data_IF_860708749208
#
_entry.id   IF_860708749208
#
_cell.length_a   1.000
_cell.length_b   1.000
_cell.length_c   1.000
_cell.angle_alpha   90.00
_cell.angle_beta   90.00
_cell.angle_gamma   90.00
#
_symmetry.space_group_name_H-M   'P 1'
#
loop_
_entity.id
_entity.type
_entity.pdbx_description
1 polymer ?
#
# COMPACT_ATOMS: atom_id res chain seq x y z
N UNK A 1 -3.36 -32.30 -13.97
CA UNK A 1 -2.59 -30.51 -14.07
C UNK A 1 -3.22 -29.66 -13.39
N UNK A 2 -4.39 -29.74 -12.06
CA UNK A 2 -4.34 -29.05 -10.69
C UNK A 2 -3.49 -29.17 -9.59
N UNK A 3 -2.99 -30.34 -9.26
CA UNK A 3 -2.22 -29.67 -8.45
C UNK A 3 -0.53 -29.42 -8.68
N UNK A 4 -0.01 -29.33 -9.98
CA UNK A 4 0.94 -28.94 -10.39
C UNK A 4 0.62 -27.38 -10.34
N UNK A 5 0.18 -26.91 -10.63
CA UNK A 5 -0.15 -25.39 -10.28
C UNK A 5 -0.30 -25.19 -9.05
N UNK A 6 -0.85 -25.40 -7.91
CA UNK A 6 -1.12 -25.35 -7.12
C UNK A 6 0.00 -25.54 -6.20
N UNK A 7 0.87 -26.55 -6.18
CA UNK A 7 1.98 -26.32 -6.08
C UNK A 7 3.12 -25.71 -6.18
N UNK A 8 2.96 -25.09 -7.80
CA UNK A 8 3.62 -24.06 -7.93
C UNK A 8 3.30 -22.40 -7.34
N UNK A 9 2.03 -22.12 -7.05
CA UNK A 9 1.55 -20.85 -6.62
C UNK A 9 2.08 -20.98 -5.39
N UNK A 10 2.10 -21.94 -4.59
CA UNK A 10 2.59 -22.33 -2.96
C UNK A 10 4.17 -22.07 -2.81
N UNK A 11 5.04 -22.61 -3.76
CA UNK A 11 6.62 -22.05 -3.95
C UNK A 11 6.62 -20.61 -4.06
N UNK A 12 5.69 -19.95 -4.96
CA UNK A 12 5.92 -18.65 -5.55
C UNK A 12 5.96 -17.39 -4.29
N UNK A 13 4.66 -17.90 -3.71
CA UNK A 13 4.13 -17.14 -2.70
C UNK A 13 5.45 -17.22 -1.44
N UNK A 14 5.82 -18.32 -0.51
CA UNK A 14 6.83 -18.86 0.30
C UNK A 14 8.12 -18.11 -0.70
N UNK A 15 8.38 -17.84 -1.45
CA UNK A 15 9.35 -17.10 -1.76
C UNK A 15 9.48 -15.35 -2.09
N UNK A 16 8.11 -14.85 -2.26
CA UNK A 16 7.87 -13.78 -2.05
C UNK A 16 7.51 -13.35 -0.60
N UNK A 17 7.53 -14.27 0.13
CA UNK A 17 7.37 -13.89 1.45
C UNK A 17 8.61 -13.60 2.20
N UNK A 18 9.46 -14.80 2.23
CA UNK A 18 11.24 -14.87 2.68
C UNK A 18 11.58 -13.76 1.60
N UNK A 19 11.41 -13.66 0.66
CA UNK A 19 12.16 -12.42 0.11
C UNK A 19 11.65 -10.77 0.33
N UNK A 20 10.10 -11.18 0.77
CA UNK A 20 10.14 -9.46 1.27
C UNK A 20 10.84 -9.21 2.97
N UNK A 21 10.89 -10.69 3.76
CA UNK A 21 11.28 -10.20 4.81
C UNK A 21 13.14 -9.65 4.64
N UNK A 22 13.23 -10.43 4.19
CA UNK A 22 15.26 -10.54 3.52
C UNK A 22 15.48 -9.24 3.02
N UNK A 23 14.88 -8.55 1.90
CA UNK A 23 14.65 -7.10 1.70
C UNK A 23 14.33 -6.16 2.77
N UNK A 24 13.66 -6.27 3.59
CA UNK A 24 13.11 -5.46 4.30
C UNK A 24 14.32 -5.09 5.21
N UNK A 25 15.02 -6.36 5.91
CA UNK A 25 16.15 -5.95 6.99
C UNK A 25 17.60 -5.68 6.07
N UNK A 26 17.86 -5.68 4.56
CA UNK A 26 18.85 -5.74 4.24
C UNK A 26 19.07 -5.13 2.93
N UNK A 27 17.73 -4.65 2.48
CA UNK A 27 17.51 -3.59 1.02
C UNK A 27 18.31 -4.59 -0.30
N UNK A 28 17.97 -3.97 -1.39
CA UNK A 28 18.27 -4.81 -2.42
C UNK A 28 20.06 -5.39 -2.82
N UNK A 29 20.42 -4.54 -2.04
CA UNK A 29 21.81 -4.91 -2.62
C UNK A 29 22.79 -5.72 -1.59
N UNK A 30 22.25 -5.47 -0.51
CA UNK A 30 22.68 -6.83 0.79
C UNK A 30 22.28 -7.82 0.91
N UNK A 31 20.83 -8.29 0.08
CA UNK A 31 20.02 -9.09 0.38
C UNK A 31 20.88 -10.10 -0.35
N UNK A 32 20.23 -11.89 0.09
CA UNK A 32 20.92 -12.66 -0.50
C UNK A 32 20.09 -13.82 -0.59
N UNK A 33 20.37 -14.26 -2.14
CA UNK A 33 19.18 -15.08 -2.66
C UNK A 33 19.36 -16.36 -2.32
N UNK A 34 20.56 -16.87 -1.51
CA UNK A 34 20.56 -18.11 -0.48
C UNK A 34 19.93 -18.06 0.98
N UNK A 35 19.72 -16.84 1.41
CA UNK A 35 18.84 -16.69 2.56
C UNK A 35 17.90 -16.73 2.24
N UNK A 36 17.18 -15.96 1.46
CA UNK A 36 15.56 -16.28 0.92
C UNK A 36 15.54 -17.55 0.37
N UNK A 37 16.38 -18.37 -0.08
CA UNK A 37 16.05 -19.67 -0.60
C UNK A 37 15.90 -20.70 0.83
N UNK A 38 16.78 -20.78 1.49
CA UNK A 38 16.77 -21.18 3.46
C UNK A 38 15.68 -20.73 3.96
N UNK A 39 15.31 -19.74 3.89
CA UNK A 39 14.12 -19.35 4.98
C UNK A 39 12.99 -19.74 3.87
N UNK A 40 12.75 -19.91 2.90
CA UNK A 40 11.22 -20.35 2.15
C UNK A 40 11.61 -21.62 1.35
N UNK A 41 12.32 -22.55 1.86
CA UNK A 41 12.47 -23.81 2.58
C UNK A 41 12.61 -24.56 0.84
N UNK A 42 13.37 -23.76 -0.17
CA UNK A 42 13.18 -24.26 -1.39
C UNK A 42 14.90 -24.48 -2.24
N UNK A 43 14.77 -24.73 -3.20
CA UNK A 43 16.36 -24.76 -3.98
C UNK A 43 16.59 -23.43 -4.43
N UNK A 44 17.20 -22.47 -4.24
CA UNK A 44 18.11 -21.76 -5.12
C UNK A 44 17.99 -21.43 -6.22
N UNK A 45 17.76 -22.71 -7.54
CA UNK A 45 17.64 -22.61 -9.26
C UNK A 45 16.15 -22.38 -8.44
N UNK A 46 15.02 -22.72 -8.00
CA UNK A 46 13.75 -22.41 -8.30
C UNK A 46 13.57 -20.89 -8.17
N UNK A 47 14.31 -20.14 -7.46
CA UNK A 47 14.05 -18.75 -7.27
C UNK A 47 14.42 -18.18 -8.60
N UNK A 48 15.67 -18.89 -9.44
CA UNK A 48 15.66 -18.06 -10.69
C UNK A 48 14.84 -18.94 -11.79
N UNK A 49 14.34 -19.54 -11.75
CA UNK A 49 13.50 -20.33 -12.60
C UNK A 49 12.15 -19.44 -12.88
N UNK A 50 11.91 -18.68 -11.60
CA UNK A 50 10.50 -17.80 -11.20
C UNK A 50 11.18 -16.55 -12.24
N UNK A 51 12.29 -15.70 -11.36
CA UNK A 51 12.21 -14.67 -11.00
C UNK A 51 12.77 -14.21 -11.92
N UNK A 52 14.16 -14.94 -12.54
CA UNK A 52 15.34 -14.95 -13.15
C UNK A 52 16.34 -14.16 -12.78
N UNK A 53 16.13 -12.99 -11.85
CA UNK A 53 17.35 -12.25 -10.98
C UNK A 53 16.84 -11.79 -9.93
N UNK A 54 17.97 -11.09 -8.99
CA UNK A 54 16.77 -10.80 -7.78
C UNK A 54 16.64 -9.34 -7.92
N UNK A 55 16.68 -8.70 -9.22
CA UNK A 55 16.33 -7.26 -8.98
C UNK A 55 14.51 -7.42 -9.67
N UNK A 56 14.40 -8.50 -10.24
CA UNK A 56 12.92 -8.98 -10.26
C UNK A 56 12.25 -9.57 -9.20
N UNK A 57 12.99 -10.47 -8.62
CA UNK A 57 12.04 -10.80 -7.44
C UNK A 57 11.97 -9.67 -6.17
N UNK A 58 12.58 -8.83 -6.33
CA UNK A 58 12.71 -7.69 -5.19
C UNK A 58 11.30 -7.04 -5.91
N UNK A 59 11.28 -6.29 -7.86
CA UNK A 59 10.37 -5.87 -8.55
C UNK A 59 8.73 -6.47 -8.35
N UNK A 60 9.28 -8.10 -8.16
CA UNK A 60 8.04 -8.76 -7.53
C UNK A 60 7.15 -8.67 -6.42
N UNK A 61 8.63 -8.37 -5.51
CA UNK A 61 7.48 -8.38 -3.85
C UNK A 61 7.01 -6.63 -3.79
N UNK A 62 7.55 -5.97 -4.31
CA UNK A 62 6.98 -4.32 -4.51
C UNK A 62 5.45 -4.53 -5.29
N UNK A 63 5.23 -5.36 -6.69
CA UNK A 63 4.37 -5.47 -7.60
C UNK A 63 3.18 -6.25 -6.93
N UNK A 64 3.46 -7.06 -6.12
CA UNK A 64 2.64 -7.72 -5.43
C UNK A 64 1.82 -6.77 -4.24
N UNK A 65 2.75 -6.31 -3.48
CA UNK A 65 2.35 -5.38 -2.51
C UNK A 65 0.98 -4.17 -2.85
N UNK A 66 1.88 -3.77 -3.82
CA UNK A 66 1.22 -2.61 -4.47
C UNK A 66 -0.46 -3.04 -5.23
N UNK A 67 -0.25 -4.04 -5.83
CA UNK A 67 -1.36 -5.21 -6.67
C UNK A 67 -2.37 -5.25 -5.51
N UNK A 68 -2.14 -5.73 -4.02
CA UNK A 68 -3.12 -5.57 -2.95
C UNK A 68 -3.77 -4.61 -2.78
N UNK A 69 -2.97 -3.29 -2.79
CA UNK A 69 -3.65 -1.95 -2.12
C UNK A 69 -4.49 -1.67 -4.05
N UNK A 70 -4.11 -1.33 -4.52
CA UNK A 70 -4.95 -1.54 -6.01
C UNK A 70 -6.28 -2.16 -6.03
N UNK A 71 -6.42 -3.31 -5.50
CA UNK A 71 -7.94 -4.14 -6.11
C UNK A 71 -8.33 -4.30 -4.80
N UNK A 72 -7.76 -3.74 -3.53
CA UNK A 72 -9.07 -3.01 -2.48
C UNK A 72 -9.38 -1.65 -2.45
N UNK A 73 -8.39 -0.61 -3.59
CA UNK A 73 -9.20 0.08 -3.89
C UNK A 73 -10.38 0.50 -4.72
N UNK A 74 -10.02 -0.73 -5.64
CA UNK A 74 -11.03 -0.45 -6.83
C UNK A 74 -12.29 -1.20 -5.94
N UNK A 75 -12.49 -2.23 -5.25
CA UNK A 75 -13.22 -2.93 -4.42
C UNK A 75 -14.20 -1.65 -3.64
N UNK A 76 -13.33 -1.15 -2.76
CA UNK A 76 -13.99 0.13 -2.49
C UNK A 76 -14.70 1.32 -3.22
N UNK A 77 -14.07 1.63 -3.98
CA UNK A 77 -14.67 2.70 -5.20
C UNK A 77 -16.01 1.88 -5.39
N UNK A 78 -15.99 0.46 -5.53
CA UNK A 78 -17.21 -0.02 -6.11
C UNK A 78 -18.47 -0.33 -5.82
N UNK A 79 -17.75 -0.79 -3.90
CA UNK A 79 -19.42 -0.81 -3.25
C UNK A 79 -19.65 0.75 -2.25
N UNK A 80 -18.76 1.51 -2.28
CA UNK A 80 -19.35 2.72 -1.36
C UNK A 80 -20.13 3.45 -2.04
N UNK A 81 -21.17 4.05 -1.47
CA UNK A 81 -22.05 4.83 -2.61
C UNK A 81 -22.24 6.15 -1.76
N UNK A 82 -21.18 6.60 -0.73
CA UNK A 82 -21.42 7.85 -0.19
C UNK A 82 -19.37 8.58 -0.22
N UNK A 83 -19.35 9.26 0.36
CA UNK A 83 -17.83 9.67 -0.06
C UNK A 83 -17.28 9.80 1.68
N UNK A 84 -18.20 9.68 2.58
CA UNK A 84 -17.79 9.66 3.88
C UNK A 84 -17.42 8.18 4.18
N UNK A 85 -18.29 6.83 3.53
CA UNK A 85 -18.20 5.28 3.99
C UNK A 85 -16.69 5.31 2.77
N UNK A 86 -16.37 5.89 1.66
CA UNK A 86 -15.29 5.54 0.43
C UNK A 86 -14.11 6.23 1.48
N UNK A 87 -13.96 7.42 2.09
CA UNK A 87 -13.10 7.87 3.01
C UNK A 87 -12.84 6.82 4.69
N UNK A 88 -13.50 6.59 4.93
CA UNK A 88 -13.70 6.12 6.07
C UNK A 88 -12.79 4.40 5.79
N UNK A 89 -13.43 3.59 4.84
CA UNK A 89 -12.80 2.05 4.58
C UNK A 89 -11.64 2.13 3.48
N UNK A 90 -10.85 3.30 3.13
CA UNK A 90 -9.85 3.69 2.78
C UNK A 90 -8.90 4.31 3.91
N UNK A 91 -9.10 4.83 4.35
CA UNK A 91 -8.32 5.06 5.72
C UNK A 91 -7.95 3.71 6.63
N UNK A 92 -9.67 2.85 6.80
CA UNK A 92 -9.16 1.78 7.66
C UNK A 92 -8.40 1.19 6.69
N UNK A 93 -8.65 0.63 5.28
CA UNK A 93 -7.32 -0.19 4.83
C UNK A 93 -6.02 0.52 5.00
N UNK A 94 -5.55 0.95 4.89
CA UNK A 94 -3.91 1.93 5.03
C UNK A 94 -3.69 1.40 6.66
N UNK A 95 -4.67 1.70 7.84
CA UNK A 95 -4.08 1.28 8.74
C UNK A 95 -3.92 -0.52 8.85
N UNK A 96 -4.79 -1.15 8.23
CA UNK A 96 -4.76 -2.68 8.41
C UNK A 96 -3.57 -3.05 7.55
N UNK A 97 -3.55 -2.37 6.07
CA UNK A 97 -2.69 -2.99 5.66
C UNK A 97 -0.92 -2.72 5.78
N UNK A 98 -0.59 -1.69 6.33
CA UNK A 98 0.66 -1.73 7.39
C UNK A 98 0.60 -2.25 8.56
N UNK A 99 -0.28 -2.69 9.26
CA UNK A 99 -0.12 -3.13 10.19
C UNK A 99 0.04 -4.82 9.78
N UNK A 100 -0.14 -5.57 9.17
CA UNK A 100 -0.18 -6.97 8.70
C UNK A 100 1.23 -6.59 7.69
N UNK A 101 1.69 -5.98 7.23
CA UNK A 101 3.33 -5.61 6.74
C UNK A 101 3.91 -4.67 7.08
N UNK A 102 4.25 -5.12 8.24
CA UNK A 102 5.66 -3.65 8.58
C UNK A 102 6.80 -4.34 8.08
N UNK A 103 6.89 -5.22 7.59
CA UNK A 103 8.73 -5.29 6.58
C UNK A 103 8.34 -4.59 5.64
N UNK A 104 6.88 -4.18 4.96
CA UNK A 104 7.41 -3.62 3.67
C UNK A 104 7.33 -2.62 3.95
N UNK A 105 7.28 -1.62 4.69
CA UNK A 105 7.78 -0.07 5.11
C UNK A 105 9.07 0.25 5.07
N UNK A 106 10.24 -0.76 5.49
CA UNK A 106 11.48 -0.03 4.71
C UNK A 106 11.94 -0.18 3.25
N UNK A 107 11.05 -1.12 2.99
CA UNK A 107 11.23 -1.14 1.41
C UNK A 107 10.75 -0.11 0.72
N UNK A 108 9.65 0.40 1.13
CA UNK A 108 8.62 0.98 0.03
C UNK A 108 9.63 3.09 0.57
N UNK A 109 10.22 2.94 2.03
CA UNK A 109 10.63 4.06 2.03
C UNK A 109 12.16 4.06 1.46
N UNK A 110 12.72 2.99 1.80
CA UNK A 110 13.88 2.93 0.31
C UNK A 110 13.93 3.38 -1.09
N UNK A 111 12.64 2.86 -1.83
CA UNK A 111 12.23 2.88 -3.12
C UNK A 111 12.16 4.65 -3.32
N UNK A 112 11.36 4.79 -2.42
CA UNK A 112 11.16 6.51 -2.07
C UNK A 112 12.15 7.35 -2.32
N UNK A 113 13.29 6.96 -1.11
CA UNK A 113 14.59 7.68 -1.23
C UNK A 113 15.41 7.84 -2.61
N UNK A 114 15.28 6.61 -3.13
CA UNK A 114 15.76 6.38 -4.10
C UNK A 114 15.44 6.77 -5.65
N UNK A 115 14.60 7.60 -5.77
CA UNK A 115 13.71 7.84 -6.64
C UNK A 115 12.46 7.42 -7.34
N UNK A 116 11.64 6.20 -6.79
CA UNK A 116 10.81 5.64 -6.92
C UNK A 116 10.16 4.60 -7.86
N UNK A 117 11.52 4.70 -9.05
CA UNK A 117 11.14 4.51 -10.10
C UNK A 117 10.33 3.00 -10.59
N UNK A 118 10.40 2.08 -9.71
CA UNK A 118 9.86 0.52 -8.99
C UNK A 118 8.54 0.76 -9.15
N UNK A 119 8.28 1.84 -7.55
CA UNK A 119 6.76 2.14 -7.58
C UNK A 119 5.93 2.93 -8.72
N UNK A 120 6.72 4.22 -9.23
CA UNK A 120 5.92 4.75 -10.05
C UNK A 120 5.43 3.70 -11.24
N UNK A 121 5.92 2.52 -11.68
CA UNK A 121 6.08 1.67 -12.78
C UNK A 121 4.70 0.92 -12.71
N UNK A 122 4.83 0.60 -11.50
CA UNK A 122 3.88 -0.40 -10.90
C UNK A 122 2.50 0.33 -10.53
N UNK A 123 2.82 1.49 -9.64
CA UNK A 123 1.38 2.51 -9.78
C UNK A 123 0.79 2.84 -10.71
N UNK A 124 1.57 3.19 -12.23
CA UNK A 124 1.32 3.76 -13.16
C UNK A 124 0.18 2.16 -13.75
N UNK A 125 0.82 1.59 -13.78
CA UNK A 125 0.57 -0.05 -14.33
C UNK A 125 -1.46 -0.11 -13.63
N UNK A 126 -1.10 -0.19 -12.34
CA UNK A 126 -2.54 -0.34 -11.36
C UNK A 126 -3.55 0.44 -11.55
N UNK A 127 -2.84 2.12 -11.22
CA UNK A 127 -3.92 2.94 -11.88
C UNK A 127 -4.35 3.23 -13.26
N UNK A 128 -3.91 2.65 -13.96
CA UNK A 128 -4.16 2.99 -15.58
C UNK A 128 -5.13 1.78 -15.74
N UNK A 129 -5.03 0.69 -15.44
CA UNK A 129 -5.74 -1.00 -15.78
C UNK A 129 -6.85 -0.83 -15.37
N UNK A 130 -7.31 -0.16 -13.45
CA UNK A 130 -8.74 -0.20 -12.70
C UNK A 130 -9.50 1.09 -13.00
N UNK A 131 -8.33 2.19 -13.95
CA UNK A 131 -8.92 3.14 -13.80
C UNK A 131 -9.12 4.12 -12.45
N UNK A 132 -8.81 4.20 -11.50
CA UNK A 132 -8.92 4.46 -10.05
C UNK A 132 -8.69 5.90 -10.09
N UNK A 133 -8.08 7.05 -10.84
CA UNK A 133 -7.37 8.17 -10.79
C UNK A 133 -8.72 9.01 -11.61
N UNK A 134 -9.36 8.36 -12.39
CA UNK A 134 -10.52 8.35 -13.31
C UNK A 134 -11.79 8.67 -12.18
N UNK A 135 -11.93 7.44 -11.75
CA UNK A 135 -13.32 6.95 -10.90
C UNK A 135 -13.10 8.32 -9.69
N UNK A 136 -11.87 8.00 -8.65
CA UNK A 136 -11.97 9.47 -7.57
C UNK A 136 -12.16 10.76 -8.29
N UNK A 137 -11.31 11.05 -8.95
CA UNK A 137 -11.61 12.30 -10.18
C UNK A 137 -12.66 12.69 -9.90
N UNK A 138 -13.54 11.86 -10.46
CA UNK A 138 -14.62 11.86 -10.88
C UNK A 138 -16.08 12.45 -9.88
N UNK A 139 -15.77 11.09 -8.65
CA UNK A 139 -16.39 11.58 -7.61
C UNK A 139 -16.24 12.70 -6.41
N UNK A 140 -15.10 13.28 -6.52
CA UNK A 140 -15.01 14.70 -6.23
C UNK A 140 -15.88 16.09 -7.12
N UNK A 141 -16.00 15.63 -8.01
CA UNK A 141 -16.21 16.41 -9.08
C UNK A 141 -17.65 16.43 -9.18
N UNK A 142 -18.53 14.88 -8.69
CA UNK A 142 -19.92 15.19 -9.08
C UNK A 142 -20.55 15.95 -7.40
N UNK A 143 -19.56 15.74 -6.45
CA UNK A 143 -19.67 16.21 -5.32
C UNK A 143 -19.76 18.02 -5.16
N UNK A 144 -18.97 18.70 -5.70
CA UNK A 144 -18.62 19.93 -6.40
C UNK A 144 -20.04 20.71 -7.59
N UNK A 145 -20.57 19.67 -8.14
CA UNK A 145 -21.07 19.87 -8.75
C UNK A 145 -23.12 20.12 -8.25
N UNK A 146 -22.66 19.01 -7.17
CA UNK A 146 -24.04 18.58 -6.49
C UNK A 146 -24.15 19.68 -4.71
N UNK A 147 -22.78 20.59 -5.01
CA UNK A 147 -22.93 21.76 -3.89
C UNK A 147 -22.58 21.30 -2.59
N UNK A 148 -21.76 20.05 -2.24
CA UNK A 148 -21.77 18.98 -1.53
C UNK A 148 -20.14 19.34 -1.18
N UNK A 149 -18.99 19.80 -1.77
CA UNK A 149 -18.01 20.39 -1.73
C UNK A 149 -17.71 21.33 -2.12
N UNK A 150 -16.55 22.26 -1.46
CA UNK A 150 -15.81 23.25 -1.86
C UNK A 150 -15.46 23.11 -3.32
N UNK A 151 -14.72 24.54 -3.87
CA UNK A 151 -14.17 24.31 -5.38
C UNK A 151 -12.61 23.93 -5.04
N UNK A 152 -12.52 23.07 -4.96
CA UNK A 152 -10.90 22.10 -4.45
C UNK A 152 -10.22 21.24 -5.62
N UNK A 153 -9.18 21.17 -5.82
CA UNK A 153 -8.35 20.45 -7.07
C UNK A 153 -8.43 19.21 -6.60
N UNK A 154 -8.89 18.19 -7.35
CA UNK A 154 -9.32 16.82 -7.26
C UNK A 154 -7.79 16.11 -7.16
N UNK A 155 -6.71 16.19 -7.40
CA UNK A 155 -5.48 15.79 -7.18
C UNK A 155 -5.10 16.15 -5.78
N UNK A 156 -5.24 17.56 -5.42
CA UNK A 156 -4.59 17.91 -4.49
C UNK A 156 -5.03 17.50 -3.21
N UNK A 157 -6.45 17.33 -3.40
CA UNK A 157 -7.64 16.51 -2.15
C UNK A 157 -7.20 15.29 -2.40
N UNK A 158 -7.34 14.73 -3.05
CA UNK A 158 -6.51 12.73 -2.85
C UNK A 158 -4.99 12.65 -2.55
N UNK A 159 -4.14 13.36 -2.66
CA UNK A 159 -3.21 13.57 -2.33
C UNK A 159 -2.81 13.92 -0.97
N UNK A 160 -3.65 15.02 -0.20
CA UNK A 160 -3.59 15.26 0.99
C UNK A 160 -4.17 14.04 1.81
N UNK A 161 -5.33 13.16 1.51
CA UNK A 161 -6.04 12.40 1.94
C UNK A 161 -5.34 11.07 2.53
N UNK A 162 -3.86 10.67 1.28
CA UNK A 162 -3.34 9.76 1.64
C UNK A 162 -2.31 10.28 1.84
N UNK A 163 -1.49 11.07 2.00
CA UNK A 163 -0.56 11.74 3.09
C UNK A 163 -1.15 11.72 4.47
N UNK A 164 -2.06 12.60 4.31
CA UNK A 164 -2.79 12.46 6.25
C UNK A 164 -2.86 10.83 7.25
N UNK A 165 -3.44 9.56 5.64
CA UNK A 165 -3.17 8.28 6.19
C UNK A 165 -2.06 7.82 6.34
N UNK A 166 -0.91 7.60 5.31
CA UNK A 166 0.37 7.39 5.06
C UNK A 166 1.42 8.16 6.13
N UNK A 167 1.25 9.40 6.36
CA UNK A 167 2.63 9.80 7.29
C UNK A 167 2.47 9.20 8.87
N UNK A 168 1.97 9.06 9.38
CA UNK A 168 1.88 8.04 10.63
C UNK A 168 2.43 6.86 10.48
N UNK A 169 1.66 6.22 9.05
CA UNK A 169 2.19 4.59 9.22
C UNK A 169 3.69 4.97 9.22
N UNK A 170 4.49 5.48 8.17
CA UNK A 170 5.68 5.21 8.20
C UNK A 170 6.61 6.01 9.04
N UNK A 171 5.83 7.11 9.99
CA UNK A 171 6.59 7.77 11.34
C UNK A 171 6.49 7.26 12.98
N UNK A 172 4.94 6.33 13.15
CA UNK A 172 4.77 5.91 14.13
C UNK A 172 5.59 5.91 15.11
N UNK A 173 6.96 5.14 14.84
CA UNK A 173 7.85 5.14 15.76
C UNK A 173 8.26 6.57 16.52
N UNK A 174 8.75 7.58 16.13
CA UNK A 174 8.92 8.87 15.93
C UNK A 174 7.71 9.35 16.81
N UNK A 175 6.78 9.39 15.84
CA UNK A 175 5.48 10.34 16.32
C UNK A 175 4.83 9.41 17.97
N UNK A 176 5.09 8.73 18.05
CA UNK A 176 4.20 7.92 19.25
C UNK A 176 5.61 8.14 20.40
N UNK A 177 6.87 8.71 20.30
CA UNK A 177 7.69 8.96 21.17
C UNK A 177 7.71 10.40 21.23
N UNK A 178 7.91 11.39 20.40
CA UNK A 178 7.40 12.47 20.12
C UNK A 178 6.34 13.43 20.67
N UNK A 179 5.12 12.77 20.81
CA UNK A 179 4.17 12.63 21.32
C UNK A 179 3.13 12.06 22.74
N UNK A 180 4.44 11.49 23.30
CA UNK A 180 3.83 10.59 24.06
C UNK A 180 3.06 9.55 23.90
N UNK A 181 2.77 8.71 22.97
CA UNK A 181 1.33 7.99 22.75
C UNK A 181 1.50 6.70 23.58
N UNK A 182 1.11 6.54 24.98
CA UNK A 182 1.01 5.08 25.79
C UNK A 182 0.22 4.39 25.11
N UNK A 183 -0.44 4.02 24.47
CA UNK A 183 -1.34 3.24 23.94
C UNK A 183 -1.09 3.32 22.20
N UNK A 184 -0.44 2.64 21.65
CA UNK A 184 -0.42 2.73 20.25
C UNK A 184 -1.35 2.10 19.71
N UNK A 185 -1.73 0.68 19.97
CA UNK A 185 -2.64 0.05 19.21
C UNK A 185 -4.41 0.89 19.43
N UNK A 186 -4.64 1.57 20.66
CA UNK A 186 -5.80 1.87 20.62
C UNK A 186 -5.42 3.31 19.60
N UNK A 187 -4.54 3.91 19.90
CA UNK A 187 -4.36 5.64 19.11
C UNK A 187 -4.77 5.01 17.14
N UNK A 188 -3.82 3.71 17.09
CA UNK A 188 -4.19 3.49 15.72
C UNK A 188 -5.11 2.97 14.99
N UNK A 189 -6.57 2.75 16.25
CA UNK A 189 -7.89 1.99 16.00
C UNK A 189 -8.62 3.24 15.76
N UNK A 190 -8.45 4.42 16.87
CA UNK A 190 -9.25 5.43 16.26
C UNK A 190 -8.60 6.22 15.06
N UNK A 191 -6.89 6.59 14.69
CA UNK A 191 -7.44 7.31 13.42
C UNK A 191 -7.77 7.36 12.43
N UNK A 192 -8.07 6.10 11.33
CA UNK A 192 -9.06 5.61 10.11
C UNK A 192 -10.42 7.06 10.89
N UNK A 193 -11.27 6.96 12.00
CA UNK A 193 -12.03 7.99 11.73
C UNK A 193 -11.89 9.46 12.32
N UNK A 194 -10.37 9.78 12.78
CA UNK A 194 -10.18 11.29 12.94
C UNK A 194 -9.37 11.85 12.18
N UNK A 195 -8.75 11.53 10.93
CA UNK A 195 -8.49 11.54 9.48
C UNK A 195 -9.09 11.32 8.54
N UNK A 196 -10.34 11.11 8.84
CA UNK A 196 -12.16 11.21 7.76
C UNK A 196 -12.36 12.44 8.43
N UNK A 197 -12.58 12.59 9.34
CA UNK A 197 -13.60 13.44 10.11
C UNK A 197 -12.94 15.10 9.79
N UNK A 198 -11.46 14.97 10.18
CA UNK A 198 -11.04 16.19 9.67
C UNK A 198 -10.99 16.56 8.54
N UNK A 199 -10.44 16.08 7.30
CA UNK A 199 -10.75 15.54 5.80
C UNK A 199 -11.91 16.19 5.48
N UNK A 200 -12.84 15.25 6.01
CA UNK A 200 -14.44 16.11 5.27
C UNK A 200 -14.75 17.29 5.93
N UNK A 201 -14.33 17.75 7.36
CA UNK A 201 -14.91 19.02 7.39
C UNK A 201 -13.99 19.84 6.90
N UNK A 202 -12.92 20.08 6.00
CA UNK A 202 -11.92 20.34 5.13
C UNK A 202 -12.58 20.42 3.80
N UNK A 203 -13.41 19.56 3.62
CA UNK A 203 -13.90 19.29 1.99
C UNK A 203 -15.35 19.80 2.05
N UNK A 204 -15.75 19.79 3.08
CA UNK A 204 -17.48 20.32 2.66
C UNK A 204 -17.60 21.71 2.75
N UNK A 205 -18.46 22.22 2.22
CA UNK A 205 -19.47 23.50 1.70
C UNK A 205 -19.76 23.84 3.17
N UNK A 206 -19.21 25.06 3.72
CA UNK A 206 -19.94 25.73 4.69
C UNK A 206 -21.07 26.25 4.31
#
# INVERSE_FOLDING_TARGET
>A
MRTKKATEINATEKILLSARREFAEHGLAGARVDRIASKAGINKAMIYYYFRSKENLYQAVISQQLSKVGTLAEEIISKESTVESFCLRLAEFYNSFFEDREDFVPIFLREVASGSERIKTTLNEIIAQKGLGRKVKKMIEDGKKKGLFRNVDARQTIISFIGMNLFYLITAPIVNSVWDVKDEKKFREKRPKEVVDLFLHGLKKR
#
